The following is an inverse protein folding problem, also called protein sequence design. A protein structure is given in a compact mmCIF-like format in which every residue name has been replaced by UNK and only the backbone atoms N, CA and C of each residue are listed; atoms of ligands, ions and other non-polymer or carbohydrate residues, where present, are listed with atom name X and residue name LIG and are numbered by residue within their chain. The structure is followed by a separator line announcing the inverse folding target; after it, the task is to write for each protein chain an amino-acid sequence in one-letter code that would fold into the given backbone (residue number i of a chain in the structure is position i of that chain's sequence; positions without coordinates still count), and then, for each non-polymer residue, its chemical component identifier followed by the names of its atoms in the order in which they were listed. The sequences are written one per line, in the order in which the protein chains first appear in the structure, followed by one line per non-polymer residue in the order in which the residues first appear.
data_IF_357654491436
#
_entry.id   IF_357654491436
#
_cell.length_a   1.000
_cell.length_b   1.000
_cell.length_c   1.000
_cell.angle_alpha   90.00
_cell.angle_beta   90.00
_cell.angle_gamma   90.00
#
_symmetry.space_group_name_H-M   'P 1'
#
loop_
_entity.id
_entity.type
_entity.pdbx_description
1 polymer ?
#
# COMPACT_ATOMS: atom_id res chain seq x y z
N UNK A 1 26.48 -14.99 -15.61
CA UNK A 1 25.18 -16.38 -15.63
C UNK A 1 25.23 -15.66 -14.00
N UNK A 2 24.10 -14.86 -13.56
CA UNK A 2 23.75 -14.75 -12.11
C UNK A 2 22.22 -14.30 -12.28
N UNK A 3 21.53 -13.92 -12.97
CA UNK A 3 19.95 -13.62 -13.07
C UNK A 3 19.18 -14.54 -13.09
N UNK A 4 19.42 -15.92 -13.48
CA UNK A 4 18.13 -16.78 -13.59
C UNK A 4 18.51 -17.66 -12.47
N UNK A 5 19.50 -18.18 -12.01
CA UNK A 5 18.92 -18.80 -10.65
C UNK A 5 18.60 -18.05 -9.51
N UNK A 6 18.47 -16.62 -9.29
CA UNK A 6 17.68 -16.00 -8.50
C UNK A 6 15.96 -16.18 -8.46
N UNK A 7 15.85 -16.54 -9.70
CA UNK A 7 14.60 -16.48 -10.21
C UNK A 7 14.05 -17.74 -10.01
N UNK A 8 14.34 -18.97 -9.90
CA UNK A 8 14.61 -20.25 -9.80
C UNK A 8 14.44 -20.61 -7.84
N UNK A 9 14.97 -20.00 -7.53
CA UNK A 9 14.65 -19.91 -5.99
C UNK A 9 13.46 -19.67 -5.14
N UNK A 10 12.76 -18.29 -5.92
CA UNK A 10 11.77 -18.09 -5.49
C UNK A 10 10.26 -18.72 -5.74
N UNK A 11 10.54 -19.75 -6.76
CA UNK A 11 9.33 -20.69 -7.63
C UNK A 11 9.60 -21.83 -6.06
N UNK A 12 9.70 -22.69 -5.64
CA UNK A 12 9.99 -23.60 -5.06
C UNK A 12 9.76 -23.34 -3.30
N UNK A 13 9.80 -22.12 -2.93
CA UNK A 13 9.69 -21.77 -1.34
C UNK A 13 8.11 -21.43 -1.35
N UNK A 14 6.84 -22.33 -0.85
CA UNK A 14 6.24 -21.76 -0.12
C UNK A 14 4.89 -20.86 -0.32
N UNK A 15 4.22 -21.49 -0.76
CA UNK A 15 2.55 -20.97 -0.97
C UNK A 15 2.23 -19.60 -0.40
N UNK A 16 2.24 -18.71 -1.31
CA UNK A 16 1.20 -17.49 -1.25
C UNK A 16 1.31 -17.39 -2.81
N UNK A 17 1.05 -17.55 -3.94
CA UNK A 17 1.56 -17.45 -5.29
C UNK A 17 0.69 -16.18 -5.52
N UNK A 18 -0.65 -15.64 -4.87
CA UNK A 18 -1.42 -14.34 -5.00
C UNK A 18 -0.48 -12.79 -4.46
N UNK A 19 0.29 -13.10 -3.54
CA UNK A 19 0.89 -11.92 -2.39
C UNK A 19 1.96 -11.64 -3.32
N UNK A 20 2.97 -13.18 -3.95
CA UNK A 20 3.89 -12.95 -4.98
C UNK A 20 4.24 -12.21 -6.24
N UNK A 21 2.59 -12.01 -7.02
CA UNK A 21 2.48 -12.05 -7.93
C UNK A 21 2.28 -10.49 -8.16
N UNK A 22 1.48 -10.13 -7.03
CA UNK A 22 1.21 -8.67 -6.94
C UNK A 22 2.75 -7.93 -6.09
N UNK A 23 3.46 -8.49 -6.13
CA UNK A 23 4.40 -7.04 -5.21
C UNK A 23 5.54 -7.39 -6.42
N UNK A 24 5.52 -8.69 -7.17
CA UNK A 24 6.56 -8.19 -8.32
C UNK A 24 6.06 -8.14 -9.91
N UNK A 25 4.80 -8.06 -9.96
CA UNK A 25 4.22 -8.45 -11.53
C UNK A 25 3.10 -6.77 -12.06
N UNK A 26 3.94 -5.80 -10.89
CA UNK A 26 2.57 -4.31 -11.59
C UNK A 26 3.44 -3.22 -11.27
N UNK A 27 4.43 -3.06 -10.45
CA UNK A 27 4.63 -1.70 -9.80
C UNK A 27 5.65 -1.59 -8.62
N UNK A 28 6.07 -3.02 -7.92
CA UNK A 28 6.64 -3.21 -6.70
C UNK A 28 8.25 -2.95 -6.98
N UNK A 29 8.44 -2.66 -7.61
CA UNK A 29 10.21 -2.24 -8.02
C UNK A 29 10.84 -0.85 -8.37
N UNK A 30 9.97 0.25 -8.43
CA UNK A 30 10.10 1.63 -8.56
C UNK A 30 11.21 1.80 -7.56
N UNK A 31 11.41 1.24 -6.61
CA UNK A 31 12.36 1.90 -5.17
C UNK A 31 13.87 0.70 -5.74
N UNK A 32 13.28 -0.29 -6.29
CA UNK A 32 14.21 -1.28 -6.91
C UNK A 32 15.51 -0.25 -7.56
N UNK A 33 14.75 0.20 -8.33
CA UNK A 33 15.71 0.96 -9.78
C UNK A 33 16.03 2.06 -9.41
N UNK A 34 15.97 2.27 -7.69
CA UNK A 34 16.40 3.76 -7.43
C UNK A 34 16.99 3.78 -6.03
N UNK A 35 17.63 2.26 -5.72
CA UNK A 35 18.88 2.31 -5.42
C UNK A 35 20.15 2.70 -5.85
N UNK A 36 21.00 3.06 -5.43
CA UNK A 36 22.42 2.95 -5.11
C UNK A 36 23.09 2.21 -5.86
N UNK A 37 23.68 1.51 -6.57
CA UNK A 37 24.74 0.60 -7.18
C UNK A 37 25.59 0.07 -6.00
N UNK A 38 25.39 -1.53 -6.26
CA UNK A 38 26.15 -2.34 -4.85
C UNK A 38 25.43 -1.80 -3.50
N UNK A 39 24.29 -1.61 -3.36
CA UNK A 39 23.50 -1.09 -2.52
C UNK A 39 22.58 -2.47 -1.92
N UNK A 40 22.52 -3.92 -2.71
CA UNK A 40 22.23 -4.75 -2.31
C UNK A 40 23.61 -5.76 -2.27
N UNK A 41 24.10 -6.10 -1.44
CA UNK A 41 25.34 -7.25 -1.47
C UNK A 41 25.26 -9.13 -1.08
N UNK A 42 23.74 -8.91 -0.43
CA UNK A 42 23.47 -10.20 0.18
C UNK A 42 21.78 -9.99 0.10
N UNK A 43 20.98 -11.67 0.29
CA UNK A 43 19.97 -11.63 0.31
C UNK A 43 19.45 -11.00 1.28
N UNK A 44 20.24 -10.62 2.86
CA UNK A 44 19.96 -10.52 3.69
C UNK A 44 19.98 -8.82 3.60
N UNK A 45 20.61 -8.40 3.01
CA UNK A 45 20.30 -6.38 2.84
C UNK A 45 19.19 -6.23 1.60
N UNK A 46 19.24 -7.03 1.05
CA UNK A 46 17.41 -7.52 0.31
C UNK A 46 16.34 -7.24 1.05
N UNK A 47 16.06 -8.25 2.37
CA UNK A 47 15.25 -8.75 2.51
C UNK A 47 15.06 -7.66 3.92
N UNK A 48 15.96 -7.08 4.17
CA UNK A 48 15.75 -5.66 5.02
C UNK A 48 15.74 -4.46 4.65
N UNK A 49 16.28 -3.87 3.29
CA UNK A 49 15.85 -3.08 2.08
C UNK A 49 14.32 -3.25 2.05
N UNK A 50 13.62 -4.20 1.07
CA UNK A 50 12.60 -4.66 1.69
C UNK A 50 11.49 -4.42 2.19
N UNK A 51 11.70 -4.59 3.72
CA UNK A 51 11.03 -4.73 4.48
C UNK A 51 11.13 -3.06 5.30
N UNK A 52 12.10 -2.36 5.09
CA UNK A 52 12.44 -1.04 5.05
C UNK A 52 11.33 -0.51 4.10
N UNK A 53 11.10 -0.42 3.19
CA UNK A 53 10.38 0.22 1.93
C UNK A 53 9.20 -0.48 2.32
N UNK A 54 8.38 -1.70 2.78
CA UNK A 54 7.53 -1.92 3.10
C UNK A 54 6.70 -1.40 4.42
N UNK A 55 7.55 -1.23 4.82
CA UNK A 55 7.11 -0.42 6.21
C UNK A 55 7.11 1.14 6.00
N UNK A 56 8.23 1.46 5.44
CA UNK A 56 8.04 3.26 4.50
C UNK A 56 6.68 3.36 3.58
N UNK A 57 6.34 2.41 3.06
CA UNK A 57 5.14 2.34 1.90
C UNK A 57 4.12 1.52 2.59
N UNK A 58 3.55 1.12 3.62
CA UNK A 58 2.62 1.38 4.63
C UNK A 58 2.26 2.53 4.45
N UNK A 59 1.40 2.72 3.51
CA UNK A 59 0.54 3.68 3.46
C UNK A 59 -0.03 3.68 4.69
N UNK A 60 -0.11 4.80 5.72
CA UNK A 60 -1.06 4.94 7.09
C UNK A 60 -2.28 4.16 6.39
N UNK A 61 -2.90 2.81 7.12
CA UNK A 61 -4.08 2.58 7.23
C UNK A 61 -4.53 3.51 7.79
N UNK A 62 -5.57 4.21 7.36
CA UNK A 62 -6.42 4.79 7.99
C UNK A 62 -7.49 4.34 8.91
N UNK A 63 -8.17 4.61 10.08
CA UNK A 63 -9.00 3.73 10.67
C UNK A 63 -10.42 4.33 10.40
N UNK A 64 -11.06 3.55 10.46
CA UNK A 64 -12.80 3.86 10.20
C UNK A 64 -12.58 5.30 11.40
N UNK A 65 -12.56 5.76 12.44
CA UNK A 65 -12.42 6.95 13.16
C UNK A 65 -12.00 8.19 12.31
N UNK A 66 -11.10 8.07 11.27
CA UNK A 66 -10.51 9.05 10.85
C UNK A 66 -11.59 9.68 9.69
N UNK A 67 -12.30 8.53 9.28
CA UNK A 67 -13.29 8.94 7.92
C UNK A 67 -14.41 9.67 8.97
N UNK A 68 -14.44 9.89 10.44
CA UNK A 68 -14.95 11.12 10.80
C UNK A 68 -14.63 12.71 11.32
N UNK A 69 -13.28 12.51 10.41
CA UNK A 69 -13.19 13.98 10.67
C UNK A 69 -13.19 14.70 9.48
N UNK A 70 -13.51 13.66 8.45
CA UNK A 70 -13.57 14.25 7.16
C UNK A 70 -15.00 14.68 6.62
N UNK A 71 -15.08 16.58 6.79
CA UNK A 71 -16.00 16.93 6.76
C UNK A 71 -16.25 18.26 5.43
N UNK A 72 -17.38 18.29 4.97
CA UNK A 72 -17.43 19.13 4.11
C UNK A 72 -17.35 20.46 4.92
N UNK A 73 -17.12 21.57 3.93
CA UNK A 73 -16.70 22.99 4.18
C UNK A 73 -17.34 23.18 3.70
N UNK A 74 -17.54 24.93 3.95
CA UNK A 74 -18.73 25.89 3.43
C UNK A 74 -17.70 26.41 1.71
N UNK A 75 -16.36 26.39 2.18
CA UNK A 75 -15.74 26.45 0.93
C UNK A 75 -15.13 25.72 -0.14
N UNK A 76 -15.50 24.83 0.25
CA UNK A 76 -15.22 23.35 -0.64
C UNK A 76 -16.57 22.49 -1.25
N UNK A 77 -16.45 22.11 -2.60
CA UNK A 77 -17.73 21.37 -3.60
C UNK A 77 -17.81 20.74 -3.01
N UNK A 78 -18.81 19.74 -3.22
CA UNK A 78 -19.06 18.69 -2.78
C UNK A 78 -18.84 17.29 -3.34
N UNK A 79 -18.30 17.98 -4.71
CA UNK A 79 -17.11 16.65 -5.61
C UNK A 79 -15.79 16.88 -4.76
N UNK A 80 -15.28 17.79 -4.00
CA UNK A 80 -13.75 18.03 -3.51
C UNK A 80 -14.51 17.10 -2.18
N UNK A 81 -15.39 17.35 -1.48
CA UNK A 81 -15.08 16.53 -0.62
C UNK A 81 -15.77 14.93 -1.03
N UNK A 82 -16.18 14.79 -1.41
CA UNK A 82 -16.43 13.13 -2.23
C UNK A 82 -15.05 12.59 -2.64
N UNK A 83 -13.83 13.04 -3.06
CA UNK A 83 -13.09 12.92 -3.99
C UNK A 83 -12.20 12.50 -2.35
N UNK A 84 -12.16 13.35 -1.47
CA UNK A 84 -11.31 13.14 -0.33
C UNK A 84 -12.02 12.11 0.65
N UNK A 85 -13.39 11.68 0.68
CA UNK A 85 -13.91 10.85 1.21
C UNK A 85 -13.66 8.81 0.73
N UNK A 86 -13.48 9.27 -0.36
CA UNK A 86 -12.78 8.18 -1.29
C UNK A 86 -12.20 7.83 -1.26
N UNK A 87 -10.86 8.86 -1.36
CA UNK A 87 -9.68 8.50 -1.66
C UNK A 87 -8.96 7.66 -0.12
N UNK A 88 -9.93 8.47 1.01
CA UNK A 88 -9.70 7.77 2.82
C UNK A 88 -10.34 6.34 2.61
N UNK A 89 -11.45 6.02 2.01
CA UNK A 89 -12.25 4.41 1.79
C UNK A 89 -11.38 3.66 1.59
N UNK A 90 -10.89 4.32 0.59
CA UNK A 90 -9.84 3.00 -0.01
C UNK A 90 -8.57 2.58 0.98
N UNK A 91 -8.02 3.61 2.34
CA UNK A 91 -7.02 3.37 2.68
C UNK A 91 -7.22 2.82 4.07
N UNK A 92 -8.66 2.59 4.16
CA UNK A 92 -9.41 2.06 5.21
C UNK A 92 -9.71 0.29 5.01
N UNK A 93 -8.96 -0.62 6.30
CA UNK A 93 -9.78 -2.16 5.98
C UNK A 93 -10.21 -2.33 6.48
N UNK A 94 -11.86 -2.06 6.75
CA UNK A 94 -12.68 -2.01 7.36
C UNK A 94 -13.66 -3.01 6.81
N UNK A 95 -14.37 -4.30 7.29
CA UNK A 95 -15.23 -4.94 6.04
C UNK A 95 -16.90 -4.29 6.31
N UNK A 96 -16.90 -3.13 7.67
CA UNK A 96 -18.17 -2.87 7.79
C UNK A 96 -18.62 -1.87 7.29
N UNK A 97 -19.44 -1.72 6.02
CA UNK A 97 -19.55 -0.82 5.01
C UNK A 97 -20.86 0.39 5.94
N UNK A 98 -21.54 -0.19 7.06
CA UNK A 98 -22.54 0.77 8.01
C UNK A 98 -21.62 1.99 8.71
N UNK A 99 -20.35 1.99 8.65
CA UNK A 99 -19.53 2.80 9.50
C UNK A 99 -18.89 3.76 8.95
N UNK A 100 -19.03 3.88 7.55
CA UNK A 100 -18.50 4.43 6.39
C UNK A 100 -19.79 5.36 5.88
N UNK A 101 -20.92 4.82 5.96
CA UNK A 101 -22.45 5.22 5.85
C UNK A 101 -22.68 6.73 6.67
N UNK A 102 -22.09 6.02 7.65
CA UNK A 102 -22.49 6.65 8.93
C UNK A 102 -21.43 8.10 9.17
N UNK A 103 -19.85 7.83 8.77
CA UNK A 103 -19.11 8.88 9.10
C UNK A 103 -19.44 9.71 7.31
N UNK A 104 -20.20 8.99 6.52
CA UNK A 104 -20.75 10.17 5.13
C UNK A 104 -21.02 10.77 5.52
N UNK A 105 -22.33 10.61 6.38
CA UNK A 105 -23.66 11.26 6.93
C UNK A 105 -23.06 12.46 7.41
N UNK A 106 -22.57 12.43 9.07
CA UNK A 106 -21.77 13.10 9.91
C UNK A 106 -20.50 13.95 9.16
N UNK A 107 -20.37 13.83 8.03
CA UNK A 107 -19.29 14.64 7.54
C UNK A 107 -20.12 15.46 6.12
N UNK A 108 -21.13 15.43 5.67
CA UNK A 108 -21.87 16.50 4.85
C UNK A 108 -22.44 17.60 5.80
#
# INVERSE_FOLDING_TARGET
MHLQAFQTQVYIGSGNDLLSCKLFSGGGLRWFSSLPPLSITSFADLTTTFESQFAANKTKHLEVADLFDIKQTKTKTLKQYLARFNDAMVQVDDPNQNFFVKAFQKGL
#
